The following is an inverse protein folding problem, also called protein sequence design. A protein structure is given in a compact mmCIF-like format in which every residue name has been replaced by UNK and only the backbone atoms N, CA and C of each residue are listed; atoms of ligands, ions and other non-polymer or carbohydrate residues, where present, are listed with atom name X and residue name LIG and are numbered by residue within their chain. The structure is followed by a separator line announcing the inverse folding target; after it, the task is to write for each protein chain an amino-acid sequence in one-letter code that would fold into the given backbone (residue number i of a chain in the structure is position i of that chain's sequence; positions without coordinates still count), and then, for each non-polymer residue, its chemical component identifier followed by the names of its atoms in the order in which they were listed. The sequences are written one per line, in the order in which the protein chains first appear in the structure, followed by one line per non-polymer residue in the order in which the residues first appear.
data_IF_920185263724
#
_entry.id   IF_920185263724
#
_cell.length_a   1.000
_cell.length_b   1.000
_cell.length_c   1.000
_cell.angle_alpha   90.00
_cell.angle_beta   90.00
_cell.angle_gamma   90.00
#
_symmetry.space_group_name_H-M   'P 1'
#
loop_
_entity.id
_entity.type
_entity.pdbx_description
1 polymer ?
#
# COMPACT_ATOMS: atom_id res chain seq x y z
N UNK A 1 11.07 -17.88 -36.79
CA UNK A 1 10.06 -16.33 -36.65
C UNK A 1 11.10 -15.61 -35.99
N UNK A 2 10.98 -14.30 -36.62
CA UNK A 2 11.86 -13.15 -35.90
C UNK A 2 11.54 -12.70 -34.56
N UNK A 3 12.52 -13.10 -34.05
CA UNK A 3 12.41 -12.59 -32.13
C UNK A 3 12.25 -10.88 -32.29
N UNK A 4 11.08 -10.28 -32.37
CA UNK A 4 11.41 -8.90 -32.14
C UNK A 4 12.37 -9.08 -30.94
N UNK A 5 13.27 -8.32 -30.84
CA UNK A 5 13.84 -8.11 -29.59
C UNK A 5 13.51 -6.51 -29.23
N UNK A 6 12.98 -6.29 -28.23
CA UNK A 6 12.35 -4.91 -27.22
C UNK A 6 13.41 -4.15 -26.83
N UNK A 7 13.58 -3.18 -27.24
CA UNK A 7 14.42 -1.89 -27.38
C UNK A 7 14.51 -1.81 -25.79
N UNK A 8 15.47 -1.87 -24.95
CA UNK A 8 15.10 -0.83 -23.80
C UNK A 8 15.23 0.47 -23.74
N UNK A 9 14.39 0.85 -23.08
CA UNK A 9 14.49 2.77 -22.56
C UNK A 9 14.90 3.20 -21.91
N UNK A 10 14.69 1.95 -20.41
CA UNK A 10 15.14 2.61 -19.15
C UNK A 10 15.50 0.99 -18.34
N UNK A 11 17.04 0.60 -17.92
CA UNK A 11 17.35 -0.54 -16.98
C UNK A 11 17.71 0.34 -16.02
N UNK A 12 17.07 -0.43 -14.83
CA UNK A 12 17.03 0.07 -13.85
C UNK A 12 17.56 -1.31 -12.58
N UNK A 13 18.38 -2.05 -13.14
CA UNK A 13 18.34 -3.82 -12.82
C UNK A 13 18.81 -3.51 -11.57
N UNK A 14 18.65 -4.29 -10.69
CA UNK A 14 17.91 -5.26 -10.68
C UNK A 14 16.29 -4.93 -10.22
N UNK A 15 15.63 -3.79 -10.67
CA UNK A 15 14.53 -3.72 -10.41
C UNK A 15 13.70 -3.78 -11.15
N UNK A 16 13.96 -3.20 -12.47
CA UNK A 16 12.97 -2.40 -13.34
C UNK A 16 13.64 -2.45 -14.80
N UNK A 17 12.99 -3.16 -15.72
CA UNK A 17 13.59 -2.50 -17.10
C UNK A 17 11.96 -2.02 -18.06
N UNK A 18 12.15 -0.95 -18.72
CA UNK A 18 11.16 -0.08 -19.49
C UNK A 18 11.56 -0.63 -20.89
N UNK A 19 10.60 -0.42 -21.35
CA UNK A 19 10.94 -0.93 -23.27
C UNK A 19 10.50 0.21 -23.57
N UNK A 20 10.84 0.60 -25.06
CA UNK A 20 10.67 1.36 -25.98
C UNK A 20 8.50 1.70 -26.51
N UNK A 21 8.44 0.15 -26.20
CA UNK A 21 7.06 -0.38 -26.29
C UNK A 21 6.00 0.29 -25.59
N UNK A 22 6.38 0.66 -24.04
CA UNK A 22 5.70 0.61 -22.98
C UNK A 22 5.79 -0.47 -22.05
N UNK A 23 6.08 -1.18 -22.42
CA UNK A 23 6.34 -2.49 -21.64
C UNK A 23 6.68 -2.35 -20.82
N UNK A 24 6.66 -3.19 -19.31
CA UNK A 24 7.32 -2.72 -18.18
C UNK A 24 7.84 -4.60 -17.55
N UNK A 25 9.01 -4.62 -17.45
CA UNK A 25 9.69 -5.89 -17.07
C UNK A 25 9.71 -5.87 -15.44
N UNK A 26 9.08 -6.42 -14.86
CA UNK A 26 9.33 -6.45 -12.87
C UNK A 26 10.57 -7.39 -12.50
N UNK A 27 11.83 -6.71 -12.23
CA UNK A 27 12.75 -7.99 -12.34
C UNK A 27 12.71 -8.40 -10.78
N UNK A 28 12.41 -7.44 -9.84
CA UNK A 28 12.45 -8.33 -8.47
C UNK A 28 10.98 -8.13 -8.46
N UNK A 29 10.87 -9.16 -7.22
CA UNK A 29 9.36 -8.87 -6.70
C UNK A 29 9.23 -10.65 -6.03
N UNK A 30 7.93 -10.59 -5.27
CA UNK A 30 7.56 -11.94 -4.37
C UNK A 30 6.73 -12.52 -5.49
N UNK A 31 6.88 -13.77 -5.61
CA UNK A 31 5.14 -14.67 -6.40
C UNK A 31 4.39 -13.86 -5.68
N UNK A 32 2.61 -13.55 -6.45
CA UNK A 32 1.58 -14.03 -5.69
C UNK A 32 1.53 -14.96 -5.01
N UNK A 33 0.34 -15.09 -3.76
CA UNK A 33 0.16 -16.00 -3.13
C UNK A 33 -1.94 -15.51 -3.07
N UNK A 34 -2.66 -16.97 -3.34
CA UNK A 34 -4.02 -16.99 -2.37
C UNK A 34 -3.82 -16.29 -1.32
N UNK A 35 -5.27 -15.65 -1.01
CA UNK A 35 -5.45 -15.37 0.71
C UNK A 35 -5.88 -17.35 0.87
N UNK A 36 -5.54 -17.09 2.59
CA UNK A 36 -6.03 -18.19 3.35
C UNK A 36 -6.80 -18.36 4.56
N UNK A 37 -8.44 -19.15 4.21
CA UNK A 37 -8.87 -18.41 5.51
C UNK A 37 -8.71 -18.91 7.15
N UNK A 38 -7.59 -19.48 6.91
CA UNK A 38 -6.47 -19.66 8.34
C UNK A 38 -5.21 -20.33 8.02
N UNK A 39 -4.22 -19.07 8.00
CA UNK A 39 -2.88 -19.51 8.53
C UNK A 39 -2.50 -20.52 9.37
N UNK A 40 -1.55 -21.45 8.77
CA UNK A 40 -1.59 -22.79 9.84
C UNK A 40 -0.07 -21.55 11.04
N UNK A 41 0.35 -20.65 10.50
CA UNK A 41 1.71 -20.28 11.72
C UNK A 41 0.70 -19.27 12.77
N UNK A 42 -0.29 -18.54 12.29
CA UNK A 42 -0.70 -17.47 12.76
C UNK A 42 -2.22 -17.46 13.50
N UNK A 43 -2.51 -18.28 12.73
CA UNK A 43 -4.34 -18.64 12.64
C UNK A 43 -4.88 -17.19 12.20
N UNK A 44 -3.84 -16.23 11.22
CA UNK A 44 -4.84 -15.23 10.49
C UNK A 44 -5.70 -15.83 9.17
N UNK A 45 -7.13 -15.11 9.06
CA UNK A 45 -7.40 -15.71 7.96
C UNK A 45 -7.45 -13.84 7.14
N UNK A 46 -7.30 -14.47 6.05
CA UNK A 46 -7.06 -13.78 4.85
C UNK A 46 -8.36 -13.64 3.63
N UNK A 47 -8.52 -12.44 2.74
CA UNK A 47 -9.20 -12.40 1.95
C UNK A 47 -8.80 -11.24 0.75
N UNK A 48 -9.27 -11.22 -0.43
CA UNK A 48 -9.01 -10.29 -1.40
C UNK A 48 -10.44 -9.48 -1.48
N UNK A 49 -10.71 -8.18 -1.56
CA UNK A 49 -11.62 -7.63 -1.57
C UNK A 49 -11.27 -6.44 -3.00
N UNK A 50 -12.25 -6.34 -3.53
CA UNK A 50 -12.54 -4.98 -4.58
C UNK A 50 -12.67 -3.89 -4.46
N UNK A 51 -12.25 -2.45 -4.16
CA UNK A 51 -12.72 -1.14 -3.46
C UNK A 51 -13.10 -0.29 -4.68
N UNK A 52 -12.74 -0.33 -5.89
CA UNK A 52 -13.37 0.43 -6.98
C UNK A 52 -12.30 -0.34 -8.45
N UNK A 53 -13.16 -0.27 -9.68
CA UNK A 53 -12.75 -1.19 -11.02
C UNK A 53 -10.99 -1.60 -11.10
N UNK A 54 -10.60 -0.25 -10.18
CA UNK A 54 -8.63 -0.31 -10.24
C UNK A 54 -8.22 -0.41 -9.14
N UNK A 55 -8.96 -0.40 -7.94
CA UNK A 55 -8.15 -0.43 -6.10
C UNK A 55 -8.65 -1.85 -5.53
N UNK A 56 -7.91 -2.10 -5.12
CA UNK A 56 -7.91 -3.75 -4.45
C UNK A 56 -7.22 -3.48 -3.39
N UNK A 57 -7.72 -4.40 -2.54
CA UNK A 57 -7.20 -4.80 -1.07
C UNK A 57 -7.12 -6.22 -0.67
N UNK A 58 -6.41 -6.50 0.34
CA UNK A 58 -6.10 -7.79 0.95
C UNK A 58 -6.30 -7.79 2.86
N UNK A 59 -7.55 -8.12 3.58
CA UNK A 59 -7.62 -8.26 4.71
C UNK A 59 -6.99 -8.92 5.36
N UNK A 60 -7.01 -9.50 6.44
CA UNK A 60 -5.82 -9.70 7.85
C UNK A 60 -6.90 -9.93 8.72
N UNK A 61 -7.73 -10.43 8.95
CA UNK A 61 -8.06 -11.08 10.53
C UNK A 61 -7.70 -11.62 10.93
N UNK A 62 -6.82 -11.12 12.55
CA UNK A 62 -6.83 -12.20 13.54
C UNK A 62 -7.59 -12.84 14.13
N UNK A 63 -7.37 -14.05 14.60
CA UNK A 63 -8.22 -14.89 15.32
C UNK A 63 -9.04 -14.43 16.70
N UNK A 64 -10.38 -14.44 16.27
CA UNK A 64 -11.42 -13.99 17.32
C UNK A 64 -11.37 -14.59 18.47
N UNK A 65 -11.32 -13.51 19.78
CA UNK A 65 -11.74 -14.64 20.61
C UNK A 65 -13.49 -14.32 20.87
N UNK A 66 -13.95 -13.43 20.66
CA UNK A 66 -15.44 -13.53 20.52
C UNK A 66 -15.79 -12.92 19.46
N UNK A 67 -17.48 -13.77 18.77
CA UNK A 67 -17.47 -12.89 17.23
C UNK A 67 -17.99 -11.82 17.44
N UNK A 68 -18.17 -11.03 18.72
CA UNK A 68 -18.56 -9.46 18.74
C UNK A 68 -16.70 -8.45 18.41
N UNK A 69 -16.26 -9.29 18.75
CA UNK A 69 -14.69 -8.57 19.34
C UNK A 69 -15.05 -7.39 17.91
N UNK A 70 -14.68 -6.07 18.50
CA UNK A 70 -13.64 -4.91 17.64
C UNK A 70 -12.10 -4.49 18.16
N UNK A 71 -11.49 -4.42 16.90
CA UNK A 71 -10.30 -4.42 16.48
C UNK A 71 -9.58 -3.47 16.29
N UNK A 72 -8.61 -2.93 16.77
CA UNK A 72 -7.67 -1.71 15.68
C UNK A 72 -8.13 -1.84 14.56
N UNK A 73 -8.14 -1.03 13.43
CA UNK A 73 -7.60 -0.86 12.10
C UNK A 73 -6.30 -0.58 11.36
N UNK A 74 -5.25 -1.30 10.66
CA UNK A 74 -4.00 -0.73 9.97
C UNK A 74 -4.68 -0.60 8.88
N UNK A 75 -4.69 0.05 7.53
CA UNK A 75 -4.21 0.65 6.40
C UNK A 75 -3.04 0.70 6.20
N UNK A 76 -2.74 -0.68 5.38
CA UNK A 76 -0.90 -0.91 5.14
C UNK A 76 -0.87 -0.49 3.85
N UNK A 77 -0.08 -0.10 3.20
CA UNK A 77 0.84 0.71 2.13
C UNK A 77 2.04 -0.29 2.50
N UNK A 78 2.55 -1.64 1.24
CA UNK A 78 3.65 -1.89 0.91
C UNK A 78 4.62 -1.05 -0.01
N UNK A 79 6.07 -1.42 0.19
CA UNK A 79 7.11 -0.80 -0.06
C UNK A 79 7.55 -1.05 -1.65
N UNK A 80 8.55 -1.17 -2.31
CA UNK A 80 9.16 -1.10 -3.58
C UNK A 80 9.02 -0.35 -4.72
N UNK A 81 9.56 1.05 -3.96
CA UNK A 81 9.53 2.01 -4.88
C UNK A 81 9.01 2.84 -5.55
N UNK A 82 7.48 2.09 -4.87
CA UNK A 82 6.46 2.82 -6.18
C UNK A 82 6.31 2.10 -7.32
N UNK A 83 7.27 1.48 -7.58
CA UNK A 83 7.19 0.35 -8.85
C UNK A 83 7.47 -1.24 -8.73
N UNK A 84 7.15 -1.78 -7.99
CA UNK A 84 7.24 -3.18 -7.42
C UNK A 84 6.17 -3.67 -6.63
N UNK A 85 6.47 -5.11 -5.90
CA UNK A 85 5.66 -6.08 -5.34
C UNK A 85 4.18 -5.40 -5.04
N UNK A 86 3.52 -5.63 -4.29
CA UNK A 86 1.87 -5.95 -4.22
C UNK A 86 2.00 -6.50 -2.79
N UNK A 87 0.32 -6.14 -2.46
CA UNK A 87 -0.33 -6.48 -0.97
C UNK A 87 -0.65 -8.11 -1.38
N UNK A 88 -0.89 -8.53 -2.63
CA UNK A 88 -0.74 -10.10 -2.42
C UNK A 88 0.34 -11.07 -2.70
N UNK A 89 1.56 -10.02 -2.82
CA UNK A 89 3.17 -10.81 -2.47
C UNK A 89 3.85 -11.30 -1.50
N UNK A 90 4.16 -12.91 -1.55
CA UNK A 90 4.25 -13.49 -0.55
C UNK A 90 5.31 -12.73 0.82
N UNK A 91 5.85 -12.12 0.39
CA UNK A 91 6.34 -11.28 1.94
C UNK A 91 5.40 -10.48 2.30
N UNK A 92 4.78 -9.33 1.46
CA UNK A 92 3.69 -8.33 2.39
C UNK A 92 2.50 -9.56 2.70
N UNK A 93 2.25 -10.72 2.15
CA UNK A 93 1.09 -11.17 2.80
C UNK A 93 1.43 -11.79 3.89
N UNK A 94 3.22 -12.61 3.84
CA UNK A 94 3.62 -13.09 5.03
C UNK A 94 3.70 -12.42 6.48
N UNK A 95 3.98 -10.93 6.35
CA UNK A 95 4.88 -9.87 6.93
C UNK A 95 2.85 -9.03 7.77
N UNK A 96 2.02 -9.07 6.28
CA UNK A 96 0.55 -8.87 6.90
C UNK A 96 0.48 -9.87 8.33
N UNK A 97 0.08 -11.00 7.68
CA UNK A 97 -0.01 -11.98 8.73
C UNK A 97 0.65 -12.19 10.09
N UNK A 98 1.76 -11.95 10.40
CA UNK A 98 2.55 -11.47 11.34
C UNK A 98 2.42 -10.40 11.99
N UNK A 99 1.61 -9.56 11.06
CA UNK A 99 1.58 -8.61 12.35
C UNK A 99 0.27 -8.38 12.54
N UNK A 100 -0.99 -8.76 12.17
CA UNK A 100 -2.50 -9.01 12.17
C UNK A 100 -2.30 -9.52 13.67
N UNK A 101 -1.23 -11.06 13.92
CA UNK A 101 -1.60 -11.75 14.54
C UNK A 101 -1.32 -10.55 15.70
N UNK A 102 0.25 -10.48 15.42
CA UNK A 102 0.86 -10.05 16.90
C UNK A 102 0.25 -8.63 17.74
N UNK A 103 -0.57 -7.72 16.63
CA UNK A 103 -0.96 -6.39 17.20
C UNK A 103 -2.76 -7.11 17.34
N UNK A 104 -3.35 -7.65 17.53
CA UNK A 104 -4.61 -8.12 17.17
C UNK A 104 -5.17 -6.76 16.31
N UNK A 105 -5.00 -6.43 15.29
CA UNK A 105 -5.45 -5.68 14.03
C UNK A 105 -5.93 -6.35 13.29
N UNK A 106 -7.35 -5.74 12.69
CA UNK A 106 -7.80 -6.07 11.19
C UNK A 106 -6.77 -4.50 10.21
N UNK A 107 -6.04 -5.87 9.79
CA UNK A 107 -5.18 -5.28 8.57
C UNK A 107 -5.65 -5.39 7.49
N UNK A 108 -5.59 -3.81 6.53
CA UNK A 108 -5.87 -3.69 5.18
C UNK A 108 -5.01 -3.54 4.24
N UNK A 109 -4.31 -4.36 3.63
CA UNK A 109 -3.08 -4.01 2.62
C UNK A 109 -3.62 -3.94 1.48
N UNK A 110 -3.39 -2.59 0.99
CA UNK A 110 -3.76 -1.79 0.15
C UNK A 110 -3.00 -1.92 -1.17
N UNK A 111 -3.68 -2.90 -2.38
CA UNK A 111 -2.79 -2.97 -3.85
C UNK A 111 -3.35 -1.74 -4.48
N UNK A 112 -2.39 -0.84 -4.07
CA UNK A 112 -2.19 0.70 -5.11
C UNK A 112 -1.91 0.59 -6.59
N UNK A 113 -1.73 1.17 -7.59
CA UNK A 113 -1.05 1.49 -8.85
C UNK A 113 0.13 1.59 -9.16
N UNK A 114 1.26 1.29 -9.95
CA UNK A 114 2.40 1.24 -9.94
C UNK A 114 2.94 1.93 -10.76
N UNK A 115 4.29 2.51 -10.92
CA UNK A 115 4.69 3.30 -11.82
C UNK A 115 5.94 2.28 -12.62
N UNK A 116 6.09 2.82 -13.70
CA UNK A 116 6.26 3.71 -14.48
C UNK A 116 4.17 3.92 -15.38
N UNK A 117 3.75 2.80 -15.34
CA UNK A 117 2.04 2.90 -15.99
C UNK A 117 1.70 3.88 -15.09
N UNK A 118 1.56 3.96 -13.68
CA UNK A 118 0.85 5.09 -13.14
C UNK A 118 1.82 5.81 -12.45
N UNK A 119 2.30 6.72 -12.72
CA UNK A 119 3.53 7.38 -11.78
C UNK A 119 2.34 8.48 -10.90
N UNK A 120 3.09 8.93 -9.52
CA UNK A 120 2.73 9.56 -8.86
C UNK A 120 1.96 11.04 -9.51
N UNK A 121 0.84 11.12 -8.67
CA UNK A 121 0.33 11.04 -7.49
C UNK A 121 -0.64 10.02 -7.28
N UNK A 122 -0.74 8.81 -8.66
CA UNK A 122 -1.69 7.83 -8.90
C UNK A 122 -1.58 6.87 -6.89
N UNK A 123 -0.64 6.39 -7.02
CA UNK A 123 -0.33 5.70 -5.79
C UNK A 123 -0.93 6.59 -4.18
N UNK A 124 -0.98 7.87 -4.63
CA UNK A 124 -1.47 8.51 -3.63
C UNK A 124 -2.50 9.03 -3.53
N UNK A 125 -3.48 8.65 -4.61
CA UNK A 125 -5.13 8.97 -4.88
C UNK A 125 -5.16 7.71 -4.58
N UNK A 126 -4.93 6.81 -4.86
CA UNK A 126 -5.20 5.03 -4.38
C UNK A 126 -5.75 5.04 -3.05
N UNK A 127 -4.43 5.26 -2.32
CA UNK A 127 -4.24 4.87 -0.49
C UNK A 127 -5.37 6.06 -0.20
N UNK A 128 -5.48 7.07 -0.88
CA UNK A 128 -6.63 7.99 0.01
C UNK A 128 -8.10 7.25 -0.30
N UNK A 129 -8.26 6.88 -0.97
CA UNK A 129 -9.35 6.46 -1.82
C UNK A 129 -9.69 5.80 -0.99
N UNK A 130 -8.76 4.27 -1.05
CA UNK A 130 -8.81 3.12 -0.08
C UNK A 130 -9.15 3.72 1.42
N UNK A 131 -8.33 4.46 1.92
CA UNK A 131 -8.87 5.01 3.09
C UNK A 131 -10.24 5.53 3.72
N UNK A 132 -10.70 6.10 2.65
CA UNK A 132 -11.93 6.59 2.40
C UNK A 132 -12.57 5.38 2.79
N UNK A 133 -12.71 4.75 1.71
CA UNK A 133 -13.36 3.66 1.56
C UNK A 133 -13.46 2.66 2.79
N UNK A 134 -12.42 2.40 3.85
CA UNK A 134 -12.34 1.65 4.73
C UNK A 134 -13.67 2.62 5.86
N UNK A 135 -12.84 4.10 5.99
CA UNK A 135 -13.30 5.00 7.19
C UNK A 135 -15.31 4.58 7.00
N UNK A 136 -15.40 4.80 5.23
CA UNK A 136 -16.90 4.63 5.34
C UNK A 136 -17.82 3.55 5.29
N UNK A 137 -16.84 2.49 6.22
CA UNK A 137 -17.89 1.55 6.81
C UNK A 137 -18.51 1.55 8.06
N UNK A 138 -18.16 3.02 8.60
CA UNK A 138 -18.37 3.50 9.91
C UNK A 138 -20.28 4.07 9.47
N UNK A 139 -20.25 4.41 8.47
CA UNK A 139 -21.36 5.34 8.37
C UNK A 139 -22.82 4.40 7.64
N UNK A 140 -23.95 4.27 7.96
CA UNK A 140 -24.88 3.86 7.48
C UNK A 140 -25.45 3.22 6.14
N UNK A 141 -24.95 4.34 5.33
CA UNK A 141 -25.30 4.47 4.03
C UNK A 141 -23.77 5.21 3.40
N UNK A 142 -23.16 4.52 2.30
CA UNK A 142 -22.09 4.98 1.76
C UNK A 142 -21.88 4.58 -0.10
N UNK A 143 -21.36 5.19 -0.60
CA UNK A 143 -21.10 4.56 -1.76
C UNK A 143 -20.71 3.86 -2.78
N UNK A 144 -20.10 3.29 -1.19
CA UNK A 144 -19.05 2.19 -1.37
C UNK A 144 -19.65 0.87 -1.47
N UNK A 145 -18.82 -0.45 -2.08
CA UNK A 145 -19.47 -1.61 -1.12
C UNK A 145 -18.63 -1.65 0.07
N UNK A 146 -19.98 -2.56 1.14
CA UNK A 146 -18.98 -2.78 2.38
C UNK A 146 -18.65 -4.09 2.71
N UNK A 147 -17.45 -4.24 3.19
CA UNK A 147 -16.95 -5.25 3.59
C UNK A 147 -17.26 -5.89 5.02
N UNK A 148 -17.56 -7.20 5.07
CA UNK A 148 -18.55 -7.42 6.55
C UNK A 148 -17.65 -7.62 7.35
N UNK A 149 -16.06 -7.95 7.38
CA UNK A 149 -15.15 -8.17 7.83
C UNK A 149 -14.63 -6.88 8.53
N UNK A 150 -14.68 -5.61 7.92
CA UNK A 150 -14.47 -4.27 8.16
C UNK A 150 -16.13 -3.98 9.41
N UNK A 151 -16.89 -3.69 8.71
CA UNK A 151 -18.41 -3.73 9.07
C UNK A 151 -18.35 -4.17 10.66
N UNK A 152 -18.31 -5.56 10.56
CA UNK A 152 -18.58 -6.41 12.14
C UNK A 152 -17.23 -6.30 13.01
N UNK A 153 -16.10 -6.11 12.44
CA UNK A 153 -14.87 -6.55 13.30
C UNK A 153 -14.16 -4.95 14.10
N UNK A 154 -14.46 -4.05 13.24
CA UNK A 154 -13.23 -2.75 13.13
C UNK A 154 -13.68 -1.96 13.99
N UNK A 155 -12.95 -1.46 14.74
CA UNK A 155 -13.15 -0.35 15.69
C UNK A 155 -12.53 1.37 14.66
N UNK A 156 -13.38 2.30 14.82
CA UNK A 156 -13.36 3.16 13.59
C UNK A 156 -12.38 4.13 15.02
N UNK A 157 -12.49 3.89 16.41
CA UNK A 157 -12.03 4.94 17.30
C UNK A 157 -10.22 4.58 17.69
N UNK A 158 -9.81 3.37 16.50
CA UNK A 158 -8.76 3.15 16.64
C UNK A 158 -8.05 2.45 14.97
N UNK A 159 -8.44 3.65 14.69
CA UNK A 159 -7.74 3.70 13.07
C UNK A 159 -6.59 4.21 12.64
N UNK A 160 -5.23 3.49 12.42
CA UNK A 160 -3.88 3.54 12.27
C UNK A 160 -3.51 3.37 10.74
N UNK A 161 -2.57 3.97 10.50
CA UNK A 161 -2.08 3.94 9.28
C UNK A 161 -0.39 3.60 8.35
N UNK A 162 -0.09 2.76 7.89
CA UNK A 162 1.34 2.61 8.14
C UNK A 162 1.99 1.55 6.27
N UNK A 163 3.24 1.93 6.72
CA UNK A 163 3.94 1.57 5.74
C UNK A 163 5.19 1.57 5.76
N UNK A 164 5.93 0.41 4.59
CA UNK A 164 8.00 0.81 4.64
C UNK A 164 8.02 1.16 3.13
N UNK A 165 9.33 1.47 3.56
CA UNK A 165 10.13 2.36 2.45
C UNK A 165 8.79 3.49 1.60
N UNK A 166 8.51 3.09 0.77
CA UNK A 166 7.84 3.58 -0.42
C UNK A 166 6.33 4.46 -0.03
N UNK A 167 5.74 2.50 0.65
CA UNK A 167 4.68 2.81 1.45
C UNK A 167 4.60 3.81 2.87
N UNK A 168 5.71 3.55 3.40
CA UNK A 168 6.00 4.76 4.37
C UNK A 168 5.81 6.65 4.09
N UNK A 169 6.56 6.41 2.41
CA UNK A 169 5.97 8.12 2.13
C UNK A 169 4.48 8.22 1.89
N UNK A 170 3.57 6.98 1.00
CA UNK A 170 2.20 6.90 0.89
C UNK A 170 1.55 7.44 2.48
N UNK A 171 2.20 6.73 3.34
CA UNK A 171 1.36 6.77 4.72
C UNK A 171 1.46 8.65 5.21
N UNK A 172 2.59 9.00 4.98
CA UNK A 172 3.11 10.07 5.66
C UNK A 172 2.30 11.31 4.61
N UNK A 173 1.94 11.49 3.14
CA UNK A 173 1.36 12.03 2.59
C UNK A 173 -0.20 11.69 2.90
N UNK A 174 -0.82 10.66 3.12
CA UNK A 174 -2.66 10.79 3.60
C UNK A 174 -2.29 10.59 5.26
N UNK A 175 -1.31 11.07 6.09
CA UNK A 175 -1.77 11.66 6.86
C UNK A 175 -1.75 13.06 6.86
N UNK A 176 -0.90 13.67 6.54
CA UNK A 176 -0.67 15.33 5.60
C UNK A 176 -2.50 15.52 5.23
N UNK A 177 -2.49 14.99 4.20
CA UNK A 177 -4.08 15.01 3.45
C UNK A 177 -5.39 14.81 4.87
N UNK A 178 -5.24 14.34 5.89
CA UNK A 178 -6.12 13.98 6.76
C UNK A 178 -6.34 14.89 7.29
N UNK A 179 -4.55 15.78 7.98
CA UNK A 179 -5.21 16.99 8.48
C UNK A 179 -6.12 17.90 7.66
N UNK A 180 -6.01 18.21 6.76
CA UNK A 180 -6.93 19.04 5.81
C UNK A 180 -8.11 18.86 5.42
N UNK A 181 -7.92 17.45 4.89
CA UNK A 181 -9.45 16.78 4.23
C UNK A 181 -10.08 15.62 5.17
N UNK A 182 -11.72 16.11 5.86
CA UNK A 182 -12.55 15.18 6.66
C UNK A 182 -12.94 13.70 6.25
N UNK A 183 -12.38 12.80 6.85
CA UNK A 183 -12.41 11.06 6.03
C UNK A 183 -13.75 11.11 6.57
N UNK A 184 -14.52 9.71 6.02
CA UNK A 184 -16.25 9.62 6.21
C UNK A 184 -16.25 9.29 7.88
N UNK A 185 -17.28 9.79 7.75
CA UNK A 185 -18.04 9.62 9.61
C UNK A 185 -17.22 10.18 10.31
N UNK A 186 -16.37 11.26 10.02
CA UNK A 186 -15.36 12.23 11.22
C UNK A 186 -14.25 10.95 11.93
N UNK A 187 -14.15 10.07 11.20
CA UNK A 187 -13.06 9.39 11.33
C UNK A 187 -11.83 10.40 11.84
N UNK A 188 -11.17 9.89 12.56
CA UNK A 188 -9.63 10.17 13.24
C UNK A 188 -8.51 8.94 12.71
N UNK A 189 -7.30 9.70 12.16
CA UNK A 189 -6.30 8.72 12.27
C UNK A 189 -5.35 9.03 13.78
N UNK A 190 -5.31 7.55 14.52
CA UNK A 190 -5.06 7.65 15.95
C UNK A 190 -3.44 7.64 16.00
N UNK A 191 -3.08 6.94 14.84
CA UNK A 191 -1.34 7.01 15.07
C UNK A 191 -1.22 6.53 13.33
N UNK A 192 0.30 6.93 12.99
CA UNK A 192 1.22 6.45 11.93
C UNK A 192 2.06 5.62 11.74
N UNK A 193 2.52 4.69 10.98
CA UNK A 193 3.51 3.48 11.51
C UNK A 193 4.41 3.72 10.31
N UNK A 194 6.01 4.25 10.55
CA UNK A 194 6.49 4.68 9.36
C UNK A 194 7.71 3.89 9.39
N UNK A 195 7.70 2.62 8.54
CA UNK A 195 9.31 1.99 8.97
C UNK A 195 10.11 2.50 7.62
N UNK A 196 11.29 2.78 8.04
CA UNK A 196 12.30 3.43 6.99
C UNK A 196 11.70 4.00 5.72
N UNK A 197 10.83 4.94 5.57
CA UNK A 197 10.08 5.72 4.94
C UNK A 197 10.85 6.83 3.88
N UNK A 198 10.52 6.07 2.47
CA UNK A 198 11.38 6.47 1.18
C UNK A 198 11.59 8.25 1.14
N UNK A 199 12.41 9.01 2.13
CA UNK A 199 12.25 10.71 1.55
C UNK A 199 13.81 10.90 0.66
N UNK A 200 13.62 11.43 -0.49
CA UNK A 200 15.01 12.22 -0.62
C UNK A 200 14.71 13.44 -1.38
N UNK A 201 15.76 14.02 -1.23
CA UNK A 201 15.85 15.30 -1.73
C UNK A 201 17.06 15.99 -2.93
N UNK A 202 17.13 16.84 -3.42
CA UNK A 202 17.98 17.19 -4.20
C UNK A 202 19.91 17.68 -3.47
N UNK A 203 19.57 17.45 -2.04
CA UNK A 203 20.79 18.00 -1.72
C UNK A 203 20.90 16.80 -0.63
N UNK A 204 21.97 16.32 -0.34
CA UNK A 204 22.19 14.63 0.55
C UNK A 204 22.24 15.57 1.59
N UNK A 205 21.87 14.99 2.14
CA UNK A 205 21.59 15.24 4.12
C UNK A 205 22.71 13.64 4.73
N UNK A 206 23.55 14.34 5.44
CA UNK A 206 24.50 12.89 6.49
C UNK A 206 25.38 13.22 5.90
N UNK A 207 25.28 11.61 5.91
CA UNK A 207 26.68 11.19 4.83
C UNK A 207 26.10 9.97 4.08
N UNK A 208 25.00 10.56 3.34
CA UNK A 208 24.54 10.35 1.80
C UNK A 208 25.67 11.19 0.76
N UNK A 209 25.85 9.72 -0.25
CA UNK A 209 26.99 10.50 -1.25
C UNK A 209 26.42 11.40 -1.94
N UNK A 210 27.75 12.48 -2.35
CA UNK A 210 27.57 13.50 -3.46
C UNK A 210 27.39 12.96 -4.75
N UNK A 211 27.06 11.78 -5.52
CA UNK A 211 27.80 11.54 -6.51
C UNK A 211 25.93 11.67 -7.25
N UNK A 212 26.44 12.25 -8.54
CA UNK A 212 25.68 12.68 -9.48
C UNK A 212 24.60 12.05 -10.20
N UNK A 213 23.28 12.31 -8.68
CA UNK A 213 22.14 11.39 -8.67
C UNK A 213 21.22 11.26 -9.72
N UNK A 214 21.11 11.86 -10.86
CA UNK A 214 20.85 11.47 -12.08
C UNK A 214 20.53 10.20 -12.73
N UNK A 215 21.43 9.14 -12.74
CA UNK A 215 21.14 7.84 -12.78
C UNK A 215 20.52 6.90 -11.84
N UNK A 216 20.15 7.28 -10.55
CA UNK A 216 19.37 6.39 -9.68
C UNK A 216 17.75 7.03 -9.59
N UNK A 217 17.55 8.17 -9.87
CA UNK A 217 16.19 8.78 -10.15
C UNK A 217 15.83 8.02 -11.37
N UNK A 218 14.67 7.03 -10.86
CA UNK A 218 13.49 7.09 -11.14
C UNK A 218 13.20 8.22 -11.80
N UNK A 219 13.04 9.01 -12.85
CA UNK A 219 11.83 10.02 -13.65
C UNK A 219 10.64 9.60 -13.39
N UNK A 220 10.50 8.95 -11.93
CA UNK A 220 8.40 8.70 -11.76
C UNK A 220 8.55 10.65 -11.94
N UNK A 221 7.64 11.17 -12.69
CA UNK A 221 7.74 12.56 -12.31
C UNK A 221 6.64 12.79 -10.88
N UNK A 222 7.58 13.13 -9.74
CA UNK A 222 7.08 13.63 -8.58
C UNK A 222 6.50 15.01 -9.15
N UNK A 223 5.22 15.06 -9.39
CA UNK A 223 4.71 16.30 -9.38
C UNK A 223 4.34 17.57 -8.97
N UNK A 224 5.02 18.80 -9.13
CA UNK A 224 5.60 19.79 -8.58
C UNK A 224 4.28 20.07 -7.73
N UNK A 225 2.76 19.68 -7.56
CA UNK A 225 1.38 20.25 -7.19
C UNK A 225 1.22 19.70 -5.99
N UNK A 226 2.18 19.46 -4.96
CA UNK A 226 1.85 19.75 -3.16
C UNK A 226 3.22 20.20 -3.00
N UNK A 227 2.36 21.54 -2.97
CA UNK A 227 2.92 22.89 -2.27
C UNK A 227 1.93 23.66 -1.17
#
# INVERSE_FOLDING_TARGET
MASTTKEVLSDLSPIIKVYTDGTVERLIGSPHVPPSPEDPTTGVSSKDTTISPTLSARLHLPKLTHSTQKLPILVYYHGGGFCVESAFSFFDHRYMNLLSAESGALVVSIEYRLAPEHPLPAAYEDSWDALKWVCSHVLDQTHFEKDEWITNHADFNRVFIGGDSAGGNIAHNVALRAGSESLPGNVKILGTILSHPYFWGSNPVGNEPKEDIQAVVIRIPVCSRWH
#
